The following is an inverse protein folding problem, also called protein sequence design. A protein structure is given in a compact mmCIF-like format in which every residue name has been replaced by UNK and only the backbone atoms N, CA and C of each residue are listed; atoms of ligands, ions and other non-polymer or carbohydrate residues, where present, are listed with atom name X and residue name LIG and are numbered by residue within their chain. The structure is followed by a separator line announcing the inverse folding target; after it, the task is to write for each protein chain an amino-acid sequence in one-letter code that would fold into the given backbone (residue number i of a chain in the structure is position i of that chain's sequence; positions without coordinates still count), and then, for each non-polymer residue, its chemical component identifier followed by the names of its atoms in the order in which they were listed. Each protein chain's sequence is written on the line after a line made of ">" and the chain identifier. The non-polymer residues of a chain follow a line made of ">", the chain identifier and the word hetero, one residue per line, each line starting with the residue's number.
data_IF_116070900038
#
_entry.id   IF_116070900038
#
_cell.length_a   1.000
_cell.length_b   1.000
_cell.length_c   1.000
_cell.angle_alpha   90.00
_cell.angle_beta   90.00
_cell.angle_gamma   90.00
#
_symmetry.space_group_name_H-M   'P 1'
#
loop_
_entity.id
_entity.type
_entity.pdbx_description
1 polymer ?
#
# COMPACT_ATOMS: atom_id res chain seq x y z
N UNK A 1 17.34 -4.54 13.36
CA UNK A 1 17.75 -3.34 12.45
C UNK A 1 16.77 -2.23 12.01
N UNK A 2 17.26 -1.12 12.17
CA UNK A 2 16.66 0.25 11.84
C UNK A 2 16.72 0.44 10.32
N UNK A 3 15.27 1.23 10.04
CA UNK A 3 15.79 1.69 8.57
C UNK A 3 16.38 2.37 7.63
N UNK A 4 16.63 3.20 9.06
CA UNK A 4 17.50 4.82 9.01
C UNK A 4 18.71 4.91 9.53
N UNK A 5 19.57 2.98 9.98
CA UNK A 5 20.49 2.65 10.32
C UNK A 5 21.63 3.02 9.01
N UNK A 6 22.58 3.27 8.92
CA UNK A 6 23.98 2.68 7.72
C UNK A 6 24.11 1.50 7.99
N UNK A 7 23.49 0.39 7.35
CA UNK A 7 24.10 -1.00 7.82
C UNK A 7 24.53 -1.66 6.08
N UNK A 8 25.27 -2.12 5.84
CA UNK A 8 25.38 -3.26 4.57
C UNK A 8 24.88 -4.49 4.73
N UNK A 9 24.56 -5.24 5.67
CA UNK A 9 23.77 -6.44 5.70
C UNK A 9 22.42 -6.22 4.53
N UNK A 10 22.04 -5.96 4.92
CA UNK A 10 20.30 -5.43 4.57
C UNK A 10 20.18 -4.00 3.59
N UNK A 11 19.29 -4.15 2.79
CA UNK A 11 18.83 -2.76 2.16
C UNK A 11 17.46 -2.67 2.29
N UNK A 12 16.68 -1.75 2.95
CA UNK A 12 15.17 -1.63 2.68
C UNK A 12 14.50 -0.69 1.69
N UNK A 13 14.27 -0.86 0.72
CA UNK A 13 13.32 0.44 0.23
C UNK A 13 11.64 0.38 -0.09
N UNK A 14 11.11 1.33 0.94
CA UNK A 14 10.10 0.84 1.49
C UNK A 14 9.32 2.21 0.47
N UNK A 15 8.25 1.86 -0.30
CA UNK A 15 7.17 2.24 -1.59
C UNK A 15 6.29 2.73 -0.77
N UNK A 16 5.01 2.97 -1.56
CA UNK A 16 3.81 3.31 -0.61
C UNK A 16 2.92 2.34 -0.36
N UNK A 17 3.39 0.98 -1.19
CA UNK A 17 2.10 0.00 -1.01
C UNK A 17 3.22 -1.45 -0.59
N UNK A 18 4.42 -1.09 -0.74
CA UNK A 18 5.57 -2.31 -1.16
C UNK A 18 6.97 -2.36 -0.22
N UNK A 19 7.08 -2.76 0.12
CA UNK A 19 8.74 -2.78 0.82
C UNK A 19 9.26 -4.25 0.10
N UNK A 20 10.43 -3.05 -0.39
CA UNK A 20 11.65 -4.16 -1.20
C UNK A 20 12.85 -4.34 -0.66
N UNK A 21 13.33 -5.47 -0.15
CA UNK A 21 14.29 -5.90 0.98
C UNK A 21 15.26 -6.60 0.35
N UNK A 22 16.31 -5.91 -0.25
CA UNK A 22 17.84 -6.48 -0.55
C UNK A 22 18.32 -7.51 0.88
N UNK A 23 18.81 -8.96 0.56
CA UNK A 23 19.08 -9.42 1.68
C UNK A 23 20.66 -9.99 1.45
N UNK A 24 21.52 -10.32 2.16
CA UNK A 24 22.93 -10.96 1.44
C UNK A 24 22.51 -12.44 2.37
N UNK A 25 21.71 -13.07 2.88
CA UNK A 25 21.15 -14.27 3.12
C UNK A 25 19.72 -14.48 3.48
N UNK A 26 19.05 -15.74 3.28
CA UNK A 26 18.02 -16.28 3.41
C UNK A 26 17.63 -16.55 5.34
N UNK A 27 16.80 -16.29 5.38
CA UNK A 27 16.08 -16.75 6.56
C UNK A 27 14.70 -15.45 6.91
N UNK A 28 14.33 -16.06 7.94
CA UNK A 28 12.54 -14.97 8.48
C UNK A 28 12.81 -13.78 9.11
N UNK A 29 12.63 -13.15 8.03
CA UNK A 29 12.09 -11.47 8.12
C UNK A 29 10.89 -11.05 8.54
N UNK A 30 10.85 -10.03 9.18
CA UNK A 30 9.24 -9.15 9.43
C UNK A 30 9.69 -7.77 9.18
N UNK A 31 9.03 -7.12 8.63
CA UNK A 31 8.59 -5.27 9.01
C UNK A 31 8.03 -4.77 9.89
N UNK A 32 7.96 -3.94 10.43
CA UNK A 32 7.91 -3.77 11.67
C UNK A 32 7.69 -2.32 11.85
N UNK A 33 6.96 -1.47 12.34
CA UNK A 33 7.11 0.25 12.79
C UNK A 33 6.49 0.40 13.73
N UNK A 34 7.14 1.37 14.56
CA UNK A 34 6.52 2.38 15.68
C UNK A 34 6.53 3.60 14.87
N UNK A 35 5.25 3.87 15.59
CA UNK A 35 4.75 5.26 15.27
C UNK A 35 5.59 6.56 16.19
N UNK A 36 6.74 7.44 15.71
CA UNK A 36 7.11 8.74 16.07
C UNK A 36 5.88 9.90 16.70
N UNK A 37 4.87 9.51 15.96
CA UNK A 37 4.12 10.61 16.54
C UNK A 37 2.65 9.88 16.41
N UNK A 38 1.36 10.76 17.22
CA UNK A 38 0.33 10.32 16.97
C UNK A 38 -0.05 10.69 15.51
N UNK A 39 0.22 11.36 14.96
CA UNK A 39 -0.09 11.37 13.42
C UNK A 39 -0.16 10.09 12.36
N UNK A 40 1.00 9.14 13.07
CA UNK A 40 1.10 7.96 12.52
C UNK A 40 -0.07 7.34 11.81
N UNK A 41 -0.69 6.76 10.88
CA UNK A 41 -1.51 5.61 10.35
C UNK A 41 -1.34 4.99 9.91
N UNK A 42 -2.51 3.68 9.91
CA UNK A 42 -2.68 2.50 9.68
C UNK A 42 -3.66 2.14 8.87
N UNK A 43 -3.32 1.84 7.68
CA UNK A 43 -4.48 1.40 6.58
C UNK A 43 -4.79 -0.28 6.73
N UNK A 44 -5.98 -0.29 6.97
CA UNK A 44 -7.14 -1.37 7.43
C UNK A 44 -7.91 -1.40 6.05
N UNK A 45 -8.15 -2.46 5.74
CA UNK A 45 -9.20 -3.24 5.06
C UNK A 45 -10.53 -3.57 5.89
N UNK A 46 -11.87 -3.24 5.41
CA UNK A 46 -13.10 -3.92 6.19
C UNK A 46 -13.21 -4.39 5.14
N UNK A 47 -13.86 -5.19 5.53
CA UNK A 47 -14.91 -6.39 4.76
C UNK A 47 -16.05 -6.73 5.41
N UNK A 48 -17.67 -7.43 5.06
CA UNK A 48 -18.75 -7.48 5.45
C UNK A 48 -18.93 -8.78 4.74
N UNK A 49 -19.16 -9.71 5.53
CA UNK A 49 -19.38 -11.54 4.67
C UNK A 49 -20.89 -11.44 6.22
N UNK A 50 -21.49 -12.50 5.18
CA UNK A 50 -22.48 -13.28 5.90
C UNK A 50 -22.99 -14.35 5.31
N UNK A 51 -23.94 -15.80 5.40
CA UNK A 51 -24.33 -17.10 4.97
C UNK A 51 -24.87 -16.18 3.57
N UNK A 52 -24.45 -17.44 2.90
CA UNK A 52 -24.96 -17.72 1.76
C UNK A 52 -26.39 -18.29 1.41
N UNK A 53 -27.09 -18.93 2.29
CA UNK A 53 -27.93 -19.18 2.37
C UNK A 53 -28.25 -19.52 3.99
N UNK A 54 -29.26 -19.28 4.63
CA UNK A 54 -29.76 -19.11 6.17
C UNK A 54 -31.29 -19.83 5.95
N UNK A 55 -31.42 -20.77 6.41
CA UNK A 55 -32.97 -21.50 6.63
C UNK A 55 -33.49 -20.98 7.64
N UNK A 56 -32.84 -20.69 8.78
CA UNK A 56 -32.88 -19.90 10.31
C UNK A 56 -33.38 -18.43 10.41
N UNK A 57 -34.71 -17.99 10.97
CA UNK A 57 -34.86 -16.34 11.08
C UNK A 57 -33.68 -15.84 11.53
N UNK A 58 -32.67 -16.01 12.19
CA UNK A 58 -31.18 -15.66 12.33
C UNK A 58 -30.67 -15.29 11.09
N UNK A 59 -30.05 -14.00 11.19
CA UNK A 59 -28.83 -14.12 10.01
C UNK A 59 -27.80 -13.20 10.73
N UNK A 60 -26.22 -13.60 10.19
CA UNK A 60 -25.11 -12.81 10.91
C UNK A 60 -24.55 -12.18 10.02
N UNK A 61 -24.14 -11.23 10.33
CA UNK A 61 -22.89 -10.13 9.46
C UNK A 61 -21.67 -10.46 10.29
N UNK A 62 -21.11 -10.90 9.79
CA UNK A 62 -19.30 -10.75 10.08
C UNK A 62 -18.98 -9.49 9.57
N UNK A 63 -18.41 -8.74 10.46
CA UNK A 63 -17.42 -7.71 9.83
C UNK A 63 -15.77 -8.27 10.40
N UNK A 64 -15.27 -7.77 9.27
CA UNK A 64 -14.00 -7.96 9.46
C UNK A 64 -13.01 -6.94 9.47
N UNK A 65 -11.97 -6.31 10.20
CA UNK A 65 -10.87 -5.33 9.71
C UNK A 65 -9.57 -5.76 10.22
N UNK A 66 -8.61 -6.06 8.80
CA UNK A 66 -7.47 -6.45 8.61
C UNK A 66 -6.76 -5.65 8.08
N UNK A 67 -5.33 -5.92 8.54
CA UNK A 67 -4.47 -5.17 7.41
C UNK A 67 -4.59 -5.16 5.96
N UNK A 68 -4.10 -3.86 5.72
CA UNK A 68 -4.26 -3.58 4.01
C UNK A 68 -3.16 -4.60 3.24
N UNK A 69 -3.13 -5.87 3.32
CA UNK A 69 -2.71 -6.40 2.39
C UNK A 69 -3.12 -7.88 1.76
N UNK A 70 -3.00 -8.20 0.30
CA UNK A 70 -3.31 -9.16 -0.10
C UNK A 70 -3.28 -10.16 1.32
N UNK A 71 -2.27 -10.80 1.05
CA UNK A 71 -2.08 -12.03 1.93
C UNK A 71 -3.48 -12.48 3.13
N UNK A 72 -3.88 -10.84 3.86
CA UNK A 72 -4.97 -10.92 5.43
C UNK A 72 -6.01 -10.80 4.57
N UNK A 73 -6.38 -10.32 3.31
CA UNK A 73 -7.71 -10.33 3.00
C UNK A 73 -8.04 -11.92 2.26
N UNK A 74 -7.10 -12.54 1.92
CA UNK A 74 -6.82 -13.92 1.03
C UNK A 74 -7.21 -14.75 2.25
N UNK A 75 -6.88 -15.09 3.35
CA UNK A 75 -7.04 -15.83 4.43
C UNK A 75 -8.40 -15.85 4.98
N UNK A 76 -9.13 -14.29 5.59
CA UNK A 76 -10.42 -14.27 5.62
C UNK A 76 -11.46 -14.69 4.68
N UNK A 77 -10.85 -14.33 3.35
CA UNK A 77 -11.89 -15.29 2.46
C UNK A 77 -11.90 -16.28 2.53
N UNK A 78 -10.71 -17.28 2.75
CA UNK A 78 -10.69 -18.73 2.36
C UNK A 78 -11.79 -18.98 3.50
N UNK A 79 -11.11 -18.47 5.18
CA UNK A 79 -11.69 -19.08 6.55
C UNK A 79 -13.75 -19.01 6.18
N UNK A 80 -13.95 -17.78 5.70
CA UNK A 80 -15.15 -17.58 5.50
C UNK A 80 -15.84 -18.36 4.66
N UNK A 81 -15.05 -18.51 3.18
CA UNK A 81 -15.20 -19.91 2.28
C UNK A 81 -15.83 -21.08 2.87
N UNK A 82 -15.06 -21.41 3.83
CA UNK A 82 -14.67 -22.44 4.91
C UNK A 82 -16.25 -22.69 5.45
N UNK A 83 -16.85 -21.81 6.15
CA UNK A 83 -18.04 -21.29 7.11
C UNK A 83 -19.36 -21.15 6.23
N UNK A 84 -19.32 -21.20 4.72
CA UNK A 84 -20.10 -20.57 3.98
C UNK A 84 -20.64 -19.27 3.85
N UNK A 85 -20.23 -18.22 3.99
CA UNK A 85 -19.75 -17.50 4.09
C UNK A 85 -20.15 -16.45 2.62
N UNK A 86 -20.35 -15.16 2.05
CA UNK A 86 -20.29 -14.51 1.26
C UNK A 86 -19.97 -13.22 1.24
N UNK A 87 -19.10 -12.83 0.89
CA UNK A 87 -18.79 -11.35 0.66
C UNK A 87 -20.04 -10.53 0.50
N UNK A 88 -20.40 -9.23 1.40
CA UNK A 88 -22.04 -8.83 0.68
C UNK A 88 -21.81 -7.22 -0.03
N UNK A 89 -20.43 -6.60 0.19
CA UNK A 89 -20.09 -5.68 -0.41
C UNK A 89 -18.48 -5.23 -0.50
N UNK A 90 -18.00 -4.87 -1.69
CA UNK A 90 -16.74 -4.42 -2.03
C UNK A 90 -16.00 -3.66 -0.38
N UNK A 91 -14.75 -4.22 -0.29
CA UNK A 91 -13.86 -3.93 1.36
C UNK A 91 -13.52 -2.54 0.95
N UNK A 92 -13.60 -1.95 2.00
CA UNK A 92 -13.62 -0.65 2.23
C UNK A 92 -11.73 -0.28 2.70
N UNK A 93 -11.23 1.31 2.38
CA UNK A 93 -9.88 1.30 3.12
C UNK A 93 -10.17 2.20 4.21
N UNK A 94 -10.03 1.81 5.06
CA UNK A 94 -10.05 2.72 6.54
C UNK A 94 -8.90 3.23 7.19
N UNK A 95 -8.14 4.42 7.21
CA UNK A 95 -7.37 5.05 7.88
C UNK A 95 -7.56 4.98 9.71
N UNK A 96 -6.62 4.71 9.96
CA UNK A 96 -6.77 4.27 11.53
C UNK A 96 -5.51 4.92 12.13
N UNK A 97 -5.46 6.02 12.70
CA UNK A 97 -4.50 6.93 13.57
C UNK A 97 -3.86 6.30 14.55
N UNK A 98 -2.96 6.76 14.87
CA UNK A 98 -2.18 6.32 16.27
C UNK A 98 -2.52 6.74 17.09
N UNK A 99 -3.86 8.03 17.48
CA UNK A 99 -4.62 8.77 18.41
C UNK A 99 -5.37 7.76 19.60
N UNK A 100 -4.95 6.66 19.80
CA UNK A 100 -5.02 5.99 21.17
C UNK A 100 -7.10 5.48 21.23
N UNK A 101 -7.71 6.41 20.18
CA UNK A 101 -9.30 6.31 19.98
C UNK A 101 -9.74 4.70 19.47
N UNK A 102 -10.48 4.51 20.11
CA UNK A 102 -11.26 2.87 20.04
C UNK A 102 -11.98 2.99 18.38
N UNK A 103 -11.78 1.85 18.26
CA UNK A 103 -12.99 1.91 16.54
C UNK A 103 -14.33 1.25 17.12
N UNK A 104 -15.11 1.73 16.31
CA UNK A 104 -16.39 1.34 16.72
C UNK A 104 -16.58 1.16 15.38
N UNK A 105 -17.53 -0.33 15.67
CA UNK A 105 -18.58 -0.75 14.33
C UNK A 105 -20.49 -0.92 14.83
N UNK A 106 -20.66 -0.65 13.89
CA UNK A 106 -22.03 -0.54 14.26
C UNK A 106 -22.99 -0.88 13.03
N UNK A 107 -24.42 -1.72 12.89
CA UNK A 107 -24.92 -1.89 11.66
C UNK A 107 -26.39 -1.17 11.92
N UNK A 108 -26.27 0.00 11.36
CA UNK A 108 -27.63 1.05 10.97
C UNK A 108 -28.65 0.74 9.85
N UNK A 109 -29.31 1.51 10.21
CA UNK A 109 -30.75 1.33 9.02
C UNK A 109 -31.15 -0.02 8.74
N UNK A 110 -31.50 -0.47 9.98
CA UNK A 110 -32.18 -2.46 9.62
C UNK A 110 -33.75 -1.67 10.04
N UNK A 111 -34.60 -2.41 8.97
CA UNK A 111 -36.04 -2.39 8.36
C UNK A 111 -36.73 -2.92 10.12
N UNK A 112 -37.27 -1.87 10.77
CA UNK A 112 -37.71 -2.17 12.08
C UNK A 112 -38.75 -2.70 12.15
N UNK A 113 -39.73 -3.14 10.66
CA UNK A 113 -40.97 -4.30 10.77
C UNK A 113 -40.41 -5.86 9.97
N UNK A 114 -39.02 -5.51 9.63
CA UNK A 114 -39.06 -6.82 8.94
C UNK A 114 -37.83 -7.80 9.97
N UNK A 115 -36.73 -6.34 10.45
CA UNK A 115 -35.71 -7.46 10.90
C UNK A 115 -35.55 -6.72 12.11
N UNK A 116 -35.07 -7.87 13.42
CA UNK A 116 -34.57 -6.81 14.46
C UNK A 116 -32.99 -7.27 15.13
N UNK A 117 -31.98 -6.63 15.75
CA UNK A 117 -30.90 -6.52 16.17
C UNK A 117 -31.06 -6.68 18.16
N UNK A 118 -30.79 -7.47 18.38
CA UNK A 118 -30.51 -7.05 19.99
C UNK A 118 -30.39 -6.52 20.44
N UNK A 119 -30.81 -5.42 21.09
CA UNK A 119 -30.28 -3.75 21.58
C UNK A 119 -29.18 -4.22 22.60
N UNK A 120 -28.30 -3.50 22.27
CA UNK A 120 -26.25 -3.49 23.04
C UNK A 120 -25.50 -4.16 22.18
N UNK A 121 -26.42 -4.90 21.50
CA UNK A 121 -25.23 -5.67 19.90
C UNK A 121 -24.71 -5.04 18.92
N UNK A 122 -26.12 -3.66 18.39
CA UNK A 122 -25.75 -2.99 17.40
C UNK A 122 -24.72 -2.15 17.25
N UNK A 123 -24.07 -2.20 17.99
CA UNK A 123 -22.73 -1.54 18.44
C UNK A 123 -21.69 -1.74 19.16
N UNK A 124 -20.16 -2.33 18.52
CA UNK A 124 -19.35 -2.86 19.19
C UNK A 124 -17.97 -1.50 19.31
N UNK A 125 -17.67 -1.92 20.08
CA UNK A 125 -16.02 -1.00 20.12
C UNK A 125 -15.11 -1.89 20.58
N UNK A 126 -14.00 -1.98 19.83
CA UNK A 126 -12.51 -2.21 20.05
C UNK A 126 -11.76 -1.40 20.16
N UNK A 127 -11.03 -1.65 21.14
CA UNK A 127 -9.94 -1.31 21.88
C UNK A 127 -8.78 -0.64 21.21
N UNK A 128 -8.04 0.83 20.97
CA UNK A 128 -7.56 0.61 20.11
C UNK A 128 -5.88 -0.05 20.31
N UNK A 129 -5.53 -0.67 21.28
CA UNK A 129 -4.33 -1.38 21.42
C UNK A 129 -4.54 -3.08 20.52
N UNK A 130 -5.70 -3.68 20.62
CA UNK A 130 -5.73 -4.48 19.41
C UNK A 130 -5.87 -4.35 18.41
N UNK A 131 -6.52 -3.12 18.14
CA UNK A 131 -6.32 -2.65 16.81
C UNK A 131 -4.85 -1.93 16.36
N UNK A 132 -4.60 -1.47 17.00
CA UNK A 132 -2.92 -1.00 16.42
C UNK A 132 -2.04 -2.04 16.64
N UNK A 133 -2.52 -2.97 17.79
CA UNK A 133 -1.07 -3.82 17.81
C UNK A 133 -1.00 -4.92 16.69
N UNK A 134 -0.17 -5.53 16.55
CA UNK A 134 0.03 -6.65 15.69
C UNK A 134 -0.41 -8.13 15.72
N UNK A 135 -1.80 -8.15 15.82
CA UNK A 135 -2.15 -9.32 15.86
C UNK A 135 -1.89 -10.46 14.86
N UNK A 136 -1.89 -11.77 14.79
CA UNK A 136 -1.66 -12.85 13.72
C UNK A 136 -3.21 -12.76 12.97
N UNK A 137 -4.60 -12.51 13.60
CA UNK A 137 -5.85 -12.40 13.64
C UNK A 137 -6.43 -11.44 13.01
N UNK A 138 -6.67 -11.49 12.35
CA UNK A 138 -8.06 -10.31 11.76
C UNK A 138 -8.93 -10.28 12.86
N UNK A 139 -9.44 -8.95 12.87
CA UNK A 139 -10.26 -8.51 13.67
C UNK A 139 -11.62 -9.01 13.23
N UNK A 140 -12.74 -9.74 14.05
CA UNK A 140 -13.75 -9.88 13.29
C UNK A 140 -14.91 -9.42 14.74
N UNK A 141 -16.10 -8.46 14.25
CA UNK A 141 -17.20 -8.28 15.14
C UNK A 141 -18.29 -9.24 14.51
N UNK A 142 -19.12 -9.78 15.22
CA UNK A 142 -20.37 -10.10 14.23
C UNK A 142 -21.58 -9.63 15.07
N UNK A 143 -22.44 -9.47 14.34
CA UNK A 143 -23.78 -9.45 14.17
C UNK A 143 -25.02 -9.89 14.13
N UNK A 144 -25.79 -10.52 15.06
CA UNK A 144 -26.54 -11.08 15.12
C UNK A 144 -27.92 -10.57 14.66
N UNK A 145 -28.94 -10.55 13.71
CA UNK A 145 -29.86 -10.11 13.21
C UNK A 145 -30.73 -11.12 13.20
N UNK A 146 -32.66 -10.99 13.24
CA UNK A 146 -33.47 -12.21 13.46
C UNK A 146 -34.50 -11.54 12.68
N UNK A 147 -35.05 -12.05 11.69
CA UNK A 147 -36.41 -11.97 10.90
C UNK A 147 -37.53 -12.19 11.64
N UNK A 148 -38.50 -11.17 11.74
CA UNK A 148 -39.77 -11.23 12.37
C UNK A 148 -40.96 -12.45 12.07
N UNK A 149 -40.23 -13.10 10.21
CA UNK A 149 -41.01 -13.81 9.43
C UNK A 149 -40.03 -14.57 8.44
N UNK A 150 -40.52 -15.67 8.02
CA UNK A 150 -39.39 -16.61 7.01
C UNK A 150 -39.92 -15.31 5.52
N UNK A 151 -41.52 -14.86 5.48
CA UNK A 151 -41.12 -14.26 3.80
C UNK A 151 -40.81 -12.95 3.87
N UNK A 152 -39.66 -12.38 4.83
CA UNK A 152 -38.84 -11.67 4.15
C UNK A 152 -37.15 -12.73 4.15
N UNK A 153 -37.15 -12.25 2.84
CA UNK A 153 -36.27 -12.52 2.17
C UNK A 153 -35.01 -11.67 1.69
N UNK A 154 -35.13 -10.51 2.00
CA UNK A 154 -34.20 -9.49 1.91
C UNK A 154 -33.57 -9.17 3.21
N UNK A 155 -31.98 -8.43 3.36
CA UNK A 155 -31.95 -7.70 3.92
C UNK A 155 -31.35 -6.64 3.65
N UNK A 156 -31.51 -5.07 3.75
CA UNK A 156 -30.94 -4.09 3.29
C UNK A 156 -30.47 -2.67 4.75
N UNK A 157 -29.41 -2.86 5.26
CA UNK A 157 -29.02 -2.22 6.23
C UNK A 157 -27.48 -1.29 5.76
N UNK A 158 -27.20 -0.41 6.34
CA UNK A 158 -25.37 -0.08 6.87
C UNK A 158 -24.48 -0.83 7.72
N UNK A 159 -23.48 -0.75 7.95
CA UNK A 159 -22.49 -1.11 8.41
C UNK A 159 -21.76 -0.11 8.61
N UNK A 160 -21.47 0.66 9.49
CA UNK A 160 -20.92 2.06 9.79
C UNK A 160 -19.06 1.26 10.47
N UNK A 161 -18.25 1.82 10.15
CA UNK A 161 -16.86 1.33 10.93
C UNK A 161 -16.08 2.83 10.75
N UNK A 162 -15.87 3.27 11.96
CA UNK A 162 -14.93 4.42 12.86
C UNK A 162 -14.23 4.48 13.66
N UNK A 163 -13.31 4.97 13.44
CA UNK A 163 -12.63 5.40 14.55
C UNK A 163 -13.15 6.37 15.68
N UNK A 164 -13.12 6.49 16.96
CA UNK A 164 -13.54 7.59 17.85
C UNK A 164 -12.91 9.34 17.24
N UNK A 165 -13.32 9.67 17.07
CA UNK A 165 -12.51 10.97 16.67
C UNK A 165 -11.47 10.81 15.22
N UNK A 166 -12.26 10.08 14.22
CA UNK A 166 -11.24 9.24 13.62
C UNK A 166 -11.83 9.45 11.89
N UNK A 167 -11.12 8.78 11.42
CA UNK A 167 -12.25 8.31 9.64
C UNK A 167 -12.99 7.37 10.31
N UNK A 168 -13.72 7.49 9.21
CA UNK A 168 -15.22 7.08 8.66
C UNK A 168 -15.39 6.32 7.30
N UNK A 169 -16.31 5.20 7.34
CA UNK A 169 -16.41 4.11 6.63
C UNK A 169 -18.13 3.87 6.63
N UNK A 170 -18.64 3.64 5.43
CA UNK A 170 -19.98 2.84 5.50
C UNK A 170 -19.92 2.21 4.84
N UNK A 171 -20.40 0.66 4.91
CA UNK A 171 -21.05 -0.35 3.93
C UNK A 171 -21.90 -0.10 4.01
N UNK A 172 -23.00 -0.50 2.49
CA UNK A 172 -24.54 -0.52 2.68
C UNK A 172 -24.29 -2.03 2.02
N UNK A 173 -24.87 -2.35 2.90
CA UNK A 173 -25.20 -4.08 2.64
C UNK A 173 -26.72 -4.44 1.72
N UNK A 174 -26.75 -5.03 1.08
CA UNK A 174 -28.12 -5.31 0.68
C UNK A 174 -28.07 -6.82 -0.45
N UNK A 175 -28.37 -7.90 0.76
CA UNK A 175 -28.47 -8.77 -0.11
C UNK A 175 -30.01 -9.90 0.15
N UNK A 176 -29.86 -10.93 -0.59
CA UNK A 176 -30.88 -12.14 -0.13
C UNK A 176 -30.45 -13.05 0.92
N UNK A 177 -31.54 -13.27 1.48
CA UNK A 177 -31.26 -14.43 2.62
C UNK A 177 -30.95 -15.84 2.14
N UNK A 178 -32.10 -16.19 0.80
CA UNK A 178 -32.58 -16.91 0.96
C UNK A 178 -32.44 -17.85 -0.63
N UNK A 179 -31.59 -16.92 -1.80
CA UNK A 179 -31.65 -16.94 -3.13
C UNK A 179 -29.89 -17.71 -3.28
N UNK A 180 -29.97 -18.84 -3.44
CA UNK A 180 -28.69 -19.53 -3.64
C UNK A 180 -27.97 -19.11 -5.54
N UNK A 181 -28.52 -18.20 -5.79
CA UNK A 181 -28.22 -17.90 -7.48
C UNK A 181 -28.14 -16.31 -7.22
N UNK A 182 -26.74 -16.34 -7.19
CA UNK A 182 -26.10 -14.60 -7.86
C UNK A 182 -24.46 -14.83 -7.57
N UNK A 183 -24.21 -13.95 -8.59
CA UNK A 183 -22.52 -13.48 -9.27
C UNK A 183 -22.14 -13.45 -7.90
N UNK A 184 -21.00 -14.41 -7.86
CA UNK A 184 -19.81 -14.17 -6.34
C UNK A 184 -19.42 -12.79 -7.20
N UNK A 185 -19.14 -11.64 -6.42
CA UNK A 185 -18.13 -10.26 -6.74
C UNK A 185 -17.03 -10.86 -7.22
N UNK A 186 -16.79 -10.13 -8.76
CA UNK A 186 -15.54 -10.87 -9.73
C UNK A 186 -14.54 -10.87 -9.12
N UNK A 187 -14.23 -10.58 -7.36
CA UNK A 187 -13.17 -10.40 -7.07
C UNK A 187 -12.85 -11.82 -6.48
N UNK A 188 -13.69 -12.83 -6.70
CA UNK A 188 -13.35 -14.13 -6.52
C UNK A 188 -12.38 -14.98 -8.18
N UNK A 189 -12.73 -14.29 -9.06
CA UNK A 189 -11.49 -14.45 -10.24
C UNK A 189 -10.82 -13.96 -10.00
N UNK A 190 -9.52 -14.57 -10.44
CA UNK A 190 -7.87 -14.60 -9.53
C UNK A 190 -7.39 -14.13 -8.86
N UNK A 191 -7.01 -14.93 -7.87
CA UNK A 191 -5.98 -15.74 -8.06
C UNK A 191 -5.78 -16.88 -7.42
N UNK A 192 -6.36 -18.36 -8.20
CA UNK A 192 -5.50 -19.29 -7.52
C UNK A 192 -3.80 -18.69 -7.23
N UNK A 193 -3.53 -19.06 -6.23
CA UNK A 193 -2.08 -18.87 -6.08
C UNK A 193 -0.84 -19.44 -5.88
N UNK A 194 -1.42 -19.99 -7.54
CA UNK A 194 -0.04 -19.92 -8.83
C UNK A 194 0.54 -18.64 -8.95
N UNK A 195 1.60 -18.38 -8.10
CA UNK A 195 2.54 -17.34 -8.73
C UNK A 195 3.36 -18.44 -9.57
N UNK A 196 3.16 -18.24 -10.99
CA UNK A 196 3.99 -19.12 -11.63
C UNK A 196 5.51 -18.91 -11.79
N UNK A 197 5.84 -19.93 -11.46
CA UNK A 197 7.22 -20.31 -10.93
C UNK A 197 7.93 -19.56 -12.17
N UNK A 198 8.42 -18.59 -12.14
CA UNK A 198 8.80 -17.98 -13.74
C UNK A 198 10.04 -18.09 -13.55
N UNK A 199 11.05 -18.90 -14.29
CA UNK A 199 12.68 -19.38 -14.70
C UNK A 199 13.44 -18.90 -15.83
N UNK A 200 14.60 -18.96 -15.45
CA UNK A 200 15.39 -18.18 -16.55
C UNK A 200 15.10 -16.69 -16.84
N UNK A 201 15.51 -16.04 -18.52
CA UNK A 201 15.75 -14.87 -19.18
C UNK A 201 13.90 -14.26 -19.01
N UNK A 202 12.90 -14.91 -19.01
CA UNK A 202 12.06 -14.93 -18.96
C UNK A 202 11.13 -14.30 -17.73
N UNK A 203 12.25 -14.48 -16.11
CA UNK A 203 11.74 -13.94 -15.38
C UNK A 203 12.05 -12.53 -15.04
N UNK A 204 12.80 -11.72 -16.31
CA UNK A 204 13.56 -10.45 -16.21
C UNK A 204 13.30 -9.90 -16.66
N UNK A 205 12.69 -8.74 -17.01
CA UNK A 205 12.51 -7.77 -17.50
C UNK A 205 13.81 -7.01 -18.72
N UNK A 206 14.70 -6.79 -17.81
CA UNK A 206 15.86 -6.14 -18.44
C UNK A 206 16.72 -7.21 -19.17
N UNK A 207 16.64 -6.93 -20.44
CA UNK A 207 17.59 -8.27 -21.36
C UNK A 207 19.02 -8.34 -21.05
N UNK A 208 19.79 -9.46 -20.54
CA UNK A 208 21.27 -9.58 -19.74
C UNK A 208 22.05 -8.72 -20.48
N UNK A 209 22.10 -8.64 -22.08
CA UNK A 209 22.91 -8.11 -22.83
C UNK A 209 22.74 -6.04 -22.81
N UNK A 210 21.41 -5.32 -22.21
CA UNK A 210 21.54 -4.14 -21.91
C UNK A 210 21.93 -4.48 -20.31
N UNK A 211 21.50 -4.95 -19.26
CA UNK A 211 22.33 -5.36 -17.82
C UNK A 211 23.41 -4.69 -18.05
N UNK A 212 24.26 -5.83 -18.31
CA UNK A 212 25.69 -5.28 -18.62
C UNK A 212 26.59 -3.94 -19.10
N UNK A 213 25.99 -3.98 -20.07
CA UNK A 213 26.18 -2.57 -20.86
C UNK A 213 26.20 -1.08 -19.87
N UNK A 214 25.00 -1.36 -18.89
CA UNK A 214 24.78 -0.40 -18.35
C UNK A 214 25.25 -0.83 -16.99
N UNK A 215 25.73 -1.58 -16.82
CA UNK A 215 26.55 -2.21 -15.20
C UNK A 215 28.02 -1.56 -15.80
N UNK A 216 28.66 -1.95 -16.64
CA UNK A 216 30.17 -1.49 -17.73
C UNK A 216 30.50 0.06 -17.39
N UNK A 217 28.90 0.84 -17.34
CA UNK A 217 29.36 2.24 -17.80
C UNK A 217 29.11 3.18 -16.31
N UNK A 218 28.32 2.41 -15.29
CA UNK A 218 27.84 3.04 -14.12
C UNK A 218 28.73 2.44 -12.96
N UNK A 219 29.19 1.67 -12.64
CA UNK A 219 30.47 1.41 -12.05
C UNK A 219 31.52 1.18 -12.36
N UNK A 220 32.18 2.28 -13.33
CA UNK A 220 33.55 3.19 -13.69
C UNK A 220 33.58 4.34 -12.97
N UNK A 221 34.05 4.61 -11.96
CA UNK A 221 33.87 5.90 -11.42
C UNK A 221 33.83 6.79 -12.15
N UNK A 222 33.22 7.88 -12.40
CA UNK A 222 33.00 9.18 -13.51
C UNK A 222 33.41 10.51 -12.88
N UNK A 223 34.37 10.90 -13.30
CA UNK A 223 34.90 12.25 -12.32
C UNK A 223 33.82 13.45 -12.65
N UNK A 224 32.73 13.41 -13.91
CA UNK A 224 31.72 13.61 -14.05
C UNK A 224 29.76 13.77 -13.18
N UNK A 225 30.05 12.74 -11.90
CA UNK A 225 29.35 12.11 -11.08
C UNK A 225 28.07 11.48 -12.05
N UNK A 226 28.18 11.14 -13.55
CA UNK A 226 27.53 10.47 -14.22
C UNK A 226 28.03 8.26 -13.56
N UNK A 227 27.31 8.44 -12.52
CA UNK A 227 27.86 6.64 -11.91
C UNK A 227 26.71 6.28 -11.62
N UNK A 228 26.85 5.56 -10.70
CA UNK A 228 25.61 4.18 -10.22
C UNK A 228 24.79 5.55 -9.45
N UNK A 229 25.75 6.38 -8.56
CA UNK A 229 24.82 7.41 -7.81
C UNK A 229 23.84 7.75 -8.13
N UNK A 230 23.89 8.56 -9.75
CA UNK A 230 23.45 9.27 -10.14
C UNK A 230 21.95 8.26 -10.50
N UNK A 231 22.30 6.78 -10.84
CA UNK A 231 21.47 6.12 -10.95
C UNK A 231 20.55 5.57 -10.14
N UNK A 232 21.18 5.31 -8.85
CA UNK A 232 20.44 5.45 -7.89
C UNK A 232 19.42 6.57 -7.54
N UNK A 233 19.86 7.69 -7.45
CA UNK A 233 19.26 9.20 -7.36
C UNK A 233 17.77 9.45 -8.40
N UNK A 234 17.77 8.40 -9.55
CA UNK A 234 17.08 8.98 -10.22
C UNK A 234 15.81 7.57 -10.12
N UNK A 235 16.07 6.28 -9.75
CA UNK A 235 15.68 5.29 -9.06
C UNK A 235 15.40 5.75 -7.62
N UNK A 236 14.66 7.36 -7.11
CA UNK A 236 14.58 7.24 -5.97
C UNK A 236 15.11 6.62 -5.03
N UNK A 237 16.78 5.71 -4.73
CA UNK A 237 17.71 5.39 -3.86
C UNK A 237 18.32 6.69 -3.65
N UNK A 238 17.86 6.92 -2.31
CA UNK A 238 18.83 8.42 -1.69
C UNK A 238 19.23 7.98 -0.67
N UNK A 239 19.10 7.36 0.29
CA UNK A 239 19.19 6.64 1.53
C UNK A 239 20.52 5.38 1.39
N UNK A 240 20.78 5.68 2.59
CA UNK A 240 22.58 4.29 2.39
C UNK A 240 22.87 3.91 1.75
N UNK A 241 23.58 4.47 0.83
CA UNK A 241 24.39 4.68 -0.61
C UNK A 241 25.85 3.82 0.19
N UNK A 242 26.39 3.87 1.01
CA UNK A 242 27.30 2.73 1.31
C UNK A 242 26.95 0.76 1.63
N UNK A 243 25.82 0.32 1.77
CA UNK A 243 25.23 -0.65 0.74
C UNK A 243 25.59 -0.86 -0.30
N UNK A 244 25.20 -0.24 -1.59
CA UNK A 244 25.68 -0.30 -2.78
C UNK A 244 26.92 -0.14 -3.05
N UNK A 245 27.91 0.90 -2.35
CA UNK A 245 28.92 1.04 -2.62
C UNK A 245 29.94 -0.48 -2.19
N UNK A 246 29.60 -1.01 -1.02
CA UNK A 246 30.01 -2.11 -0.49
C UNK A 246 30.04 -3.72 -1.76
N UNK A 247 29.13 -3.32 -2.35
CA UNK A 247 28.65 -4.34 -3.61
C UNK A 247 29.50 -4.52 -4.63
N UNK A 248 29.79 -6.30 -5.06
CA UNK A 248 30.66 -5.92 -6.50
C UNK A 248 30.19 -5.48 -7.57
N UNK A 249 28.75 -4.53 -7.71
CA UNK A 249 28.57 -3.93 -8.44
C UNK A 249 27.35 -3.04 -8.08
N UNK A 250 27.69 -1.93 -7.79
CA UNK A 250 26.42 -1.38 -6.98
C UNK A 250 25.21 -1.40 -8.50
N UNK A 251 25.84 -0.88 -9.63
CA UNK A 251 24.81 -0.57 -10.60
C UNK A 251 23.41 -2.14 -10.54
N UNK A 252 24.28 -3.39 -10.52
CA UNK A 252 23.58 -4.36 -10.79
C UNK A 252 22.50 -4.55 -9.89
N UNK A 253 22.79 -4.43 -8.55
CA UNK A 253 21.75 -4.74 -7.73
C UNK A 253 20.97 -3.33 -7.49
N UNK A 254 21.16 -1.78 -8.27
CA UNK A 254 20.24 -0.83 -8.52
C UNK A 254 19.30 -1.51 -9.46
N UNK A 255 19.40 -2.38 -10.11
CA UNK A 255 18.57 -2.47 -11.38
C UNK A 255 18.09 -4.27 -11.23
N UNK A 256 18.39 -4.67 -9.90
CA UNK A 256 17.46 -5.99 -8.70
C UNK A 256 16.21 -5.20 -8.69
N UNK A 257 16.93 -4.48 -7.99
CA UNK A 257 15.66 -3.39 -7.16
C UNK A 257 14.52 -2.80 -7.66
N UNK A 258 15.33 -2.03 -9.39
CA UNK A 258 14.23 -1.55 -10.15
C UNK A 258 13.41 -2.90 -10.57
N UNK A 259 13.81 -4.23 -11.04
CA UNK A 259 12.80 -4.97 -11.41
C UNK A 259 11.91 -5.78 -10.52
N UNK A 260 12.23 -5.61 -9.17
CA UNK A 260 11.29 -5.83 -8.09
C UNK A 260 10.36 -4.74 -7.67
N UNK A 261 10.63 -3.66 -8.01
CA UNK A 261 9.14 -2.71 -8.52
C UNK A 261 8.73 -2.77 -9.43
N UNK A 262 8.84 -3.13 -10.25
CA UNK A 262 8.75 -3.59 -11.55
C UNK A 262 8.01 -4.36 -12.02
N UNK A 263 7.47 -5.52 -10.95
CA UNK A 263 6.76 -7.02 -11.53
C UNK A 263 5.91 -6.88 -12.74
N UNK A 264 4.19 -6.20 -12.21
CA UNK A 264 3.10 -6.67 -13.25
C UNK A 264 3.43 -5.15 -14.18
N UNK A 265 3.62 -3.92 -13.65
CA UNK A 265 3.07 -3.12 -14.56
C UNK A 265 4.45 -2.20 -15.24
N UNK A 266 5.58 -2.36 -14.90
CA UNK A 266 6.78 -1.83 -15.42
C UNK A 266 7.16 -1.87 -16.91
N UNK A 267 7.15 -1.09 -17.92
CA UNK A 267 7.05 -1.09 -19.44
C UNK A 267 9.33 -0.93 -18.79
N UNK A 268 10.23 -0.90 -19.62
CA UNK A 268 11.33 -0.78 -19.58
C UNK A 268 11.67 1.11 -20.11
N UNK A 269 10.72 1.44 -20.53
CA UNK A 269 10.44 2.90 -20.65
C UNK A 269 11.13 4.13 -19.41
N UNK A 270 10.55 3.02 -18.30
CA UNK A 270 10.93 4.42 -17.07
C UNK A 270 12.26 4.27 -16.54
N UNK A 271 13.12 3.20 -17.06
CA UNK A 271 14.37 3.01 -17.15
C UNK A 271 15.31 3.43 -18.00
N UNK A 272 14.72 3.87 -19.08
CA UNK A 272 15.03 4.21 -20.32
C UNK A 272 14.83 5.69 -20.62
N UNK A 273 14.03 6.61 -19.63
CA UNK A 273 13.79 7.58 -19.21
C UNK A 273 15.18 8.26 -18.36
N UNK A 274 15.20 7.48 -17.53
CA UNK A 274 16.41 7.75 -16.07
C UNK A 274 17.35 7.72 -16.80
N UNK A 275 18.16 6.64 -17.89
CA UNK A 275 19.17 6.71 -18.61
C UNK A 275 19.32 7.78 -19.17
N UNK A 276 18.32 8.13 -19.93
CA UNK A 276 18.45 9.37 -20.85
C UNK A 276 18.64 10.85 -20.45
N UNK A 277 18.05 10.77 -18.99
CA UNK A 277 17.97 12.01 -18.29
C UNK A 277 19.50 12.46 -17.48
N UNK A 278 20.27 11.19 -17.29
CA UNK A 278 21.38 11.24 -16.46
C UNK A 278 22.08 11.31 -18.06
N UNK A 279 21.99 11.11 -19.33
CA UNK A 279 22.96 11.32 -20.32
C UNK A 279 22.81 12.69 -20.57
N UNK A 280 21.50 13.77 -20.58
CA UNK A 280 20.70 14.81 -20.78
C UNK A 280 21.55 15.65 -19.75
N UNK A 281 22.08 15.35 -18.56
CA UNK A 281 22.34 16.22 -17.67
C UNK A 281 24.24 17.08 -17.90
N UNK A 282 24.53 17.23 -18.89
CA UNK A 282 25.54 18.36 -19.66
C UNK A 282 24.40 19.40 -20.09
N UNK A 283 24.91 20.49 -20.08
CA UNK A 283 24.42 22.11 -20.16
C UNK A 283 23.65 23.31 -19.41
N UNK A 284 23.55 22.81 -17.95
CA UNK A 284 23.05 24.23 -17.51
C UNK A 284 23.89 24.77 -16.30
N UNK A 285 25.41 23.83 -16.40
CA UNK A 285 26.59 24.92 -15.51
C UNK A 285 27.47 25.57 -16.35
N UNK A 286 27.79 25.31 -17.81
CA UNK A 286 27.84 26.04 -18.44
C UNK A 286 28.28 27.37 -18.94
N UNK A 287 26.87 27.72 -18.53
CA UNK A 287 26.82 29.67 -19.29
C UNK A 287 26.44 30.54 -18.29
N UNK A 288 27.13 30.46 -17.36
CA UNK A 288 26.89 31.64 -16.13
C UNK A 288 28.84 32.36 -15.99
N UNK A 289 29.27 32.71 -17.12
CA UNK A 289 30.47 33.14 -16.73
C UNK A 289 30.73 34.01 -17.87
N UNK A 290 30.73 35.34 -17.69
CA UNK A 290 31.33 36.37 -18.57
C UNK A 290 30.22 37.07 -19.59
N UNK A 291 29.47 38.04 -18.82
CA UNK A 291 29.37 38.91 -19.77
C UNK A 291 29.34 40.38 -18.83
N UNK A 292 30.88 40.57 -19.51
CA UNK A 292 30.99 42.19 -18.98
C UNK A 292 30.13 42.98 -19.41
N UNK A 293 29.44 43.83 -19.02
CA UNK A 293 28.70 45.20 -19.15
C UNK A 293 29.09 46.31 -18.46
N UNK A 294 29.70 47.66 -19.42
CA UNK A 294 30.47 48.44 -19.02
C UNK A 294 29.29 49.32 -17.61
N UNK A 295 30.01 49.94 -16.39
CA UNK A 295 29.20 51.07 -16.35
C UNK A 295 29.22 52.08 -17.06
N UNK A 296 28.17 52.85 -17.17
CA UNK A 296 28.18 54.40 -17.51
C UNK A 296 28.27 55.48 -16.31
N UNK A 297 29.11 56.24 -16.27
CA UNK A 297 29.11 57.72 -15.41
C UNK A 297 28.26 58.09 -15.86
N UNK A 298 27.02 58.41 -15.03
CA UNK A 298 26.66 60.04 -15.64
C UNK A 298 26.35 60.53 -14.12
N UNK A 299 26.88 61.60 -14.51
CA UNK A 299 27.41 62.95 -13.42
C UNK A 299 26.05 64.00 -13.25
N UNK A 300 26.62 64.54 -11.68
CA UNK A 300 25.35 65.05 -11.04
C UNK A 300 25.18 66.84 -11.42
N UNK A 301 23.75 66.82 -12.12
CA UNK A 301 23.31 68.25 -11.93
C UNK A 301 21.92 68.19 -11.53
N UNK A 302 21.78 68.57 -10.08
CA UNK A 302 20.70 69.16 -9.40
C UNK A 302 20.71 70.15 -10.02
N UNK A 303 20.23 71.11 -10.45
CA UNK A 303 19.42 72.67 -10.66
C UNK A 303 18.09 72.58 -10.16
N UNK A 304 17.64 73.28 -9.01
CA UNK A 304 16.48 73.85 -8.39
C UNK A 304 14.97 74.18 -9.41
N UNK A 305 14.06 73.78 -8.53
CA UNK A 305 13.77 75.61 -8.73
C UNK A 305 12.13 75.44 -9.03
N UNK A 306 11.12 75.43 -8.15
CA UNK A 306 10.00 75.80 -7.18
C UNK A 306 9.55 75.21 -5.87
#
# INVERSE_FOLDING_TARGET
>A
MSVEEETTSCYCLLDPYACHILLNSFGTYALIGEPISDCAVRQLKVAVFGCLSCNSLDYNLRVYCMDNTPCAFQEVVSDERLQGGQLLEEPKLLHFRGNTFSLQISVLDIPPFLWRIKPFTACQEVPFSRVWGSSQQPLLCGFSLERYSPATTQLSCKVCVRQLQGHEQILHIRTAVLENERETIPFFAHDDSNFPAQMGPKAFKIPYSIRQRICATFDTPNTKGKDWQMLAQKNSINRNLSYFAAQSSPSAVILDLWEARHQHDGDLDSLACALEEIGRTHSKLSDATETEAEEPDFSSSRQNGL
#
